data_IF_356178334658
#
_entry.id   IF_356178334658
#
_cell.length_a   1.000
_cell.length_b   1.000
_cell.length_c   1.000
_cell.angle_alpha   90.00
_cell.angle_beta   90.00
_cell.angle_gamma   90.00
#
_symmetry.space_group_name_H-M   'P 1'
#
loop_
_entity.id
_entity.type
_entity.pdbx_description
1 polymer ?
#
# COMPACT_ATOMS: atom_id res chain seq x y z
N UNK A 1 -6.73 -16.59 -1.41
CA UNK A 1 -7.27 -15.12 -2.36
C UNK A 1 -6.19 -14.42 -2.73
N UNK A 2 -5.70 -13.82 -3.69
CA UNK A 2 -4.56 -13.04 -3.60
C UNK A 2 -5.45 -11.54 -3.45
N UNK A 3 -4.75 -11.19 -2.41
CA UNK A 3 -5.08 -9.86 -1.78
C UNK A 3 -4.31 -8.51 -2.83
N UNK A 4 -5.20 -7.46 -2.77
CA UNK A 4 -4.61 -6.05 -3.28
C UNK A 4 -3.03 -5.73 -2.47
N UNK A 5 -2.83 -5.94 -1.37
CA UNK A 5 -1.41 -5.60 -0.77
C UNK A 5 -0.29 -6.85 -1.17
N UNK A 6 -0.63 -7.85 -1.79
CA UNK A 6 0.37 -8.96 -2.38
C UNK A 6 0.82 -8.80 -3.71
N UNK A 7 -0.24 -8.15 -4.58
CA UNK A 7 -0.21 -8.72 -5.99
C UNK A 7 0.32 -8.28 -6.52
N UNK A 8 1.40 -7.32 -6.39
CA UNK A 8 2.08 -6.59 -6.75
C UNK A 8 3.47 -7.12 -6.26
N UNK A 9 4.06 -8.21 -5.79
CA UNK A 9 5.04 -9.15 -5.32
C UNK A 9 5.45 -9.79 -6.51
N UNK A 10 6.91 -10.04 -6.59
CA UNK A 10 7.19 -11.17 -7.74
C UNK A 10 6.06 -12.31 -7.76
N UNK A 11 5.92 -12.54 -8.59
CA UNK A 11 5.25 -13.98 -9.23
C UNK A 11 5.72 -15.30 -8.51
N UNK A 12 6.64 -15.65 -8.43
CA UNK A 12 7.00 -16.63 -7.62
C UNK A 12 6.74 -16.68 -6.33
N UNK A 13 6.55 -15.87 -5.61
CA UNK A 13 6.43 -15.48 -4.03
C UNK A 13 4.64 -15.56 -4.39
N UNK A 14 4.26 -15.46 -5.01
CA UNK A 14 2.66 -15.19 -5.43
C UNK A 14 2.25 -16.84 -5.47
N UNK A 15 2.75 -17.35 -6.32
CA UNK A 15 2.54 -18.52 -6.80
C UNK A 15 3.08 -19.54 -5.46
N UNK A 16 3.80 -19.37 -5.05
CA UNK A 16 4.00 -20.35 -3.74
C UNK A 16 2.58 -20.07 -2.01
N UNK A 17 2.43 -19.02 -2.35
CA UNK A 17 1.32 -18.80 -1.56
C UNK A 17 0.25 -19.28 -1.90
N UNK A 18 -0.33 -19.30 -3.35
CA UNK A 18 -1.23 -19.58 -3.79
C UNK A 18 -1.16 -21.66 -3.89
N UNK A 19 -0.07 -21.89 -3.80
CA UNK A 19 -0.07 -23.55 -3.30
C UNK A 19 0.06 -24.00 -1.77
N UNK A 20 -0.10 -22.63 -1.02
CA UNK A 20 -0.31 -23.16 0.06
C UNK A 20 1.65 -24.06 0.54
N UNK A 21 2.24 -23.54 -0.03
CA UNK A 21 3.49 -23.74 0.52
C UNK A 21 3.84 -22.84 2.02
N UNK A 22 4.00 -23.68 2.88
CA UNK A 22 4.60 -23.09 4.48
C UNK A 22 6.12 -22.61 4.42
N UNK A 23 6.28 -21.37 4.29
CA UNK A 23 7.40 -20.98 4.14
C UNK A 23 7.84 -20.81 6.11
N UNK A 24 9.02 -20.88 6.46
CA UNK A 24 9.72 -21.19 7.72
C UNK A 24 8.91 -20.11 8.51
N UNK A 25 8.25 -20.37 10.04
CA UNK A 25 7.86 -19.38 10.52
C UNK A 25 8.58 -18.42 11.25
N UNK A 26 8.03 -17.11 10.67
CA UNK A 26 8.44 -16.00 10.88
C UNK A 26 9.06 -15.63 12.54
N UNK A 27 10.00 -14.91 12.40
CA UNK A 27 10.97 -14.73 13.82
C UNK A 27 10.21 -13.96 14.51
N UNK A 28 10.20 -13.80 15.48
CA UNK A 28 9.25 -13.36 16.88
C UNK A 28 9.58 -11.80 16.61
N UNK A 29 10.49 -10.80 16.20
CA UNK A 29 11.23 -9.76 15.85
C UNK A 29 10.59 -9.26 14.54
N UNK A 30 10.22 -9.81 13.58
CA UNK A 30 9.78 -9.80 12.12
C UNK A 30 7.83 -9.32 12.74
N UNK A 31 7.32 -10.41 13.55
CA UNK A 31 6.10 -9.99 13.69
C UNK A 31 6.09 -9.16 14.74
N UNK A 32 6.75 -8.98 15.72
CA UNK A 32 6.90 -7.57 16.16
C UNK A 32 6.55 -6.54 15.50
N UNK A 33 7.55 -6.25 14.69
CA UNK A 33 7.91 -5.23 13.49
C UNK A 33 6.52 -5.08 12.99
N UNK A 34 5.57 -5.89 12.05
CA UNK A 34 4.87 -5.97 11.37
C UNK A 34 3.55 -5.17 12.53
N UNK A 35 3.64 -5.88 13.67
CA UNK A 35 2.58 -5.36 15.12
C UNK A 35 2.79 -3.82 15.08
N UNK A 36 3.94 -3.21 15.23
CA UNK A 36 4.51 -1.66 15.45
C UNK A 36 4.00 -1.19 14.10
N UNK A 37 3.76 -1.60 13.09
CA UNK A 37 3.53 -0.76 11.57
C UNK A 37 1.84 -0.63 11.96
N UNK A 38 1.47 -1.81 12.14
CA UNK A 38 -0.03 -1.73 12.29
C UNK A 38 -0.64 -0.55 13.08
N UNK A 39 -0.06 -0.37 14.33
CA UNK A 39 -0.29 0.44 15.33
C UNK A 39 0.34 1.81 15.29
N UNK A 40 1.31 2.21 14.76
CA UNK A 40 1.59 3.31 14.18
C UNK A 40 0.67 3.88 13.05
N UNK A 41 0.11 3.24 12.16
CA UNK A 41 -1.27 3.17 11.22
C UNK A 41 -2.28 3.67 11.87
N UNK A 42 -2.24 3.23 12.79
CA UNK A 42 -4.19 3.45 13.44
C UNK A 42 -3.66 4.42 14.05
N UNK A 43 -2.60 4.89 14.41
CA UNK A 43 -2.08 5.86 15.28
C UNK A 43 -2.09 7.00 14.41
N UNK A 44 -1.54 6.88 13.44
CA UNK A 44 -1.98 8.04 12.56
C UNK A 44 -3.08 8.49 12.35
N UNK A 45 -3.84 7.63 12.02
CA UNK A 45 -5.39 7.99 11.54
C UNK A 45 -5.67 8.80 12.94
N UNK A 46 -6.11 8.15 13.97
CA UNK A 46 -6.47 9.02 15.20
C UNK A 46 -5.84 10.22 15.36
N UNK A 47 -4.29 10.80 15.22
CA UNK A 47 -3.76 12.32 15.16
C UNK A 47 -4.28 12.46 13.77
N UNK A 48 -4.48 12.26 12.43
CA UNK A 48 -5.06 13.19 11.69
C UNK A 48 -6.56 13.33 12.18
N UNK A 49 -7.51 12.66 12.42
CA UNK A 49 -8.47 12.95 12.74
C UNK A 49 -8.73 13.92 14.11
N UNK A 50 -7.43 14.04 15.04
CA UNK A 50 -7.44 15.05 16.14
C UNK A 50 -7.35 16.38 15.75
N UNK A 51 -6.39 16.51 14.73
CA UNK A 51 -5.72 17.38 13.56
C UNK A 51 -6.91 18.14 13.20
N UNK A 52 -7.89 17.92 13.44
CA UNK A 52 -9.13 18.52 12.19
C UNK A 52 -9.03 18.17 10.97
N UNK A 53 -8.38 17.12 10.43
CA UNK A 53 -8.45 16.17 9.33
C UNK A 53 -9.86 15.46 9.04
N UNK A 54 -10.28 15.66 8.05
CA UNK A 54 -11.61 15.00 7.67
C UNK A 54 -11.16 13.26 6.98
N UNK A 55 -11.51 12.59 7.64
CA UNK A 55 -10.97 11.43 7.22
C UNK A 55 -11.64 10.74 6.93
N UNK A 56 -12.71 9.69 5.77
CA UNK A 56 -13.34 8.94 5.22
C UNK A 56 -13.12 7.61 5.42
N UNK A 57 -13.70 6.80 5.47
CA UNK A 57 -13.49 5.18 4.85
C UNK A 57 -12.65 4.60 5.59
N UNK A 58 -11.85 5.04 6.75
CA UNK A 58 -11.01 4.45 7.58
C UNK A 58 -11.19 2.46 7.52
N UNK A 59 -9.44 1.85 7.04
CA UNK A 59 -9.70 0.73 7.30
C UNK A 59 -10.91 0.30 6.66
N UNK A 60 -11.20 0.63 5.18
CA UNK A 60 -12.30 0.35 4.51
C UNK A 60 -11.98 -1.18 3.75
N UNK A 61 -13.07 -2.18 3.84
CA UNK A 61 -12.93 -3.36 2.82
C UNK A 61 -13.18 -2.90 1.37
N UNK A 62 -12.61 -2.92 0.50
CA UNK A 62 -12.99 -3.39 -0.99
C UNK A 62 -12.30 -4.12 -1.33
N UNK A 63 -13.09 -4.12 -3.01
CA UNK A 63 -13.24 -5.23 -4.05
C UNK A 63 -12.84 -4.67 -5.07
N UNK A 64 -12.27 -5.20 -5.97
CA UNK A 64 -11.96 -4.74 -6.97
C UNK A 64 -11.81 -6.43 -7.89
N UNK A 65 -13.08 -6.10 -9.36
CA UNK A 65 -13.15 -7.50 -10.31
C UNK A 65 -12.22 -6.88 -11.38
N UNK A 66 -11.36 -8.28 -12.10
CA UNK A 66 -11.16 -8.30 -13.03
C UNK A 66 -11.84 -9.97 -13.88
N UNK A 67 -11.67 -9.36 -15.20
CA UNK A 67 -12.44 -10.44 -16.07
C UNK A 67 -13.08 -11.54 -15.99
N UNK A 68 -12.15 -12.31 -14.85
CA UNK A 68 -12.27 -13.46 -14.38
C UNK A 68 -11.87 -14.30 -12.68
N UNK A 69 -12.09 -12.86 -12.38
CA UNK A 69 -11.66 -12.99 -10.80
C UNK A 69 -11.61 -11.77 -9.65
N UNK A 70 -11.90 -11.91 -8.63
CA UNK A 70 -11.99 -10.54 -7.76
C UNK A 70 -10.42 -11.09 -7.01
N UNK A 71 -9.93 -9.59 -6.73
CA UNK A 71 -9.25 -9.47 -5.53
C UNK A 71 -9.50 -8.60 -4.30
N UNK A 72 -9.38 -8.87 -3.02
CA UNK A 72 -9.95 -7.91 -1.76
C UNK A 72 -8.68 -7.03 -1.60
N UNK A 73 -9.07 -6.15 -0.62
CA UNK A 73 -8.00 -5.51 -0.18
C UNK A 73 -8.52 -4.61 1.38
N UNK A 74 -8.10 -3.72 1.80
CA UNK A 74 -8.44 -3.05 3.04
C UNK A 74 -7.78 -1.26 2.58
N UNK A 75 -8.30 -0.27 2.08
CA UNK A 75 -7.58 0.84 2.26
C UNK A 75 -7.73 1.43 3.80
N UNK A 76 -6.75 2.52 3.91
CA UNK A 76 -6.21 2.84 4.86
C UNK A 76 -7.11 3.75 5.32
N UNK A 77 -7.26 4.90 4.20
CA UNK A 77 -8.19 6.30 4.34
C UNK A 77 -8.29 6.66 3.55
N UNK A 78 -9.30 8.00 3.26
CA UNK A 78 -9.82 8.74 2.03
C UNK A 78 -9.59 10.80 2.51
N UNK A 79 -9.10 10.88 1.75
CA UNK A 79 -8.88 12.38 2.45
C UNK A 79 -8.62 13.45 1.20
N UNK A 80 -9.58 14.23 1.18
CA UNK A 80 -9.77 15.55 0.35
C UNK A 80 -9.48 14.67 -1.62
N UNK A 81 -11.12 13.61 -1.25
CA UNK A 81 -11.76 12.87 -2.56
C UNK A 81 -10.39 12.06 -2.87
N UNK A 82 -9.39 12.09 -2.28
CA UNK A 82 -8.59 10.87 -2.72
C UNK A 82 -8.13 9.54 -1.88
N UNK A 83 -7.75 8.21 -2.60
CA UNK A 83 -6.93 7.32 -1.89
C UNK A 83 -5.92 7.74 -1.52
N UNK A 84 -5.66 7.20 0.08
CA UNK A 84 -4.13 7.69 0.69
C UNK A 84 -4.27 5.88 1.03
N UNK A 85 -2.46 5.69 1.61
CA UNK A 85 -1.94 4.62 2.35
C UNK A 85 -0.98 4.99 3.59
N UNK A 86 -1.10 4.55 4.49
CA UNK A 86 -0.01 4.92 5.38
C UNK A 86 1.02 3.89 5.23
N UNK A 87 2.15 4.67 5.88
CA UNK A 87 2.87 3.38 6.02
C UNK A 87 3.88 4.05 6.83
N UNK A 88 4.92 3.38 7.77
CA UNK A 88 5.76 3.04 8.94
C UNK A 88 6.91 2.99 8.06
N UNK A 89 8.01 3.67 8.51
CA UNK A 89 9.17 3.67 7.75
C UNK A 89 10.42 3.40 8.51
N UNK A 90 11.09 2.96 7.96
CA UNK A 90 12.88 2.89 8.71
C UNK A 90 13.35 4.63 8.75
N UNK A 91 13.97 4.90 9.12
CA UNK A 91 14.92 6.11 8.62
C UNK A 91 15.77 6.08 7.07
N UNK A 92 16.12 5.33 6.60
CA UNK A 92 16.53 4.95 5.66
C UNK A 92 15.48 5.35 4.40
N UNK A 93 14.48 4.31 5.14
CA UNK A 93 13.64 4.00 3.71
C UNK A 93 12.55 5.50 3.69
N UNK A 94 12.67 6.46 4.89
CA UNK A 94 11.64 7.66 5.22
C UNK A 94 12.71 8.53 4.25
N UNK A 95 13.54 8.81 4.17
CA UNK A 95 14.52 9.71 3.64
C UNK A 95 14.84 9.73 2.70
N UNK A 96 15.04 8.33 1.89
CA UNK A 96 16.08 7.75 0.67
C UNK A 96 14.43 7.51 -0.32
N UNK A 97 13.73 6.46 0.27
CA UNK A 97 12.91 6.40 -0.85
C UNK A 97 11.84 7.22 -0.76
N UNK A 98 11.15 7.27 -0.10
CA UNK A 98 9.54 8.34 0.45
C UNK A 98 9.77 9.71 0.36
N UNK A 99 11.23 10.24 0.87
CA UNK A 99 11.86 11.65 0.97
C UNK A 99 11.88 11.88 -0.47
N UNK A 100 12.71 10.74 -0.92
CA UNK A 100 12.63 11.20 -3.06
C UNK A 100 12.01 11.27 -3.77
N UNK A 101 10.99 11.01 -3.11
CA UNK A 101 9.42 11.11 -3.91
C UNK A 101 8.90 10.04 -4.63
N UNK A 102 7.54 10.17 -5.61
CA UNK A 102 7.22 9.10 -6.04
C UNK A 102 7.48 7.98 -7.16
N UNK A 103 8.93 8.70 -7.74
CA UNK A 103 9.81 8.18 -8.76
C UNK A 103 10.49 7.40 -8.19
N UNK A 104 11.30 7.76 -6.90
CA UNK A 104 12.23 6.65 -6.36
C UNK A 104 11.63 5.51 -5.44
N UNK A 105 10.27 5.79 -5.54
CA UNK A 105 9.31 4.28 -4.57
C UNK A 105 9.23 3.21 -5.90
N UNK A 106 8.66 3.85 -6.90
CA UNK A 106 8.45 3.06 -8.32
C UNK A 106 9.65 2.60 -8.70
N UNK A 107 10.98 3.42 -8.93
CA UNK A 107 11.96 2.23 -9.51
C UNK A 107 12.38 1.24 -8.60
N UNK A 108 12.28 1.02 -7.21
CA UNK A 108 12.50 -0.14 -6.12
C UNK A 108 11.57 -0.34 -5.55
N UNK A 109 10.27 -0.98 -6.24
CA UNK A 109 8.74 -1.41 -5.62
C UNK A 109 9.08 -2.68 -5.54
N UNK A 110 10.00 -3.37 -4.45
CA UNK A 110 10.14 -5.02 -4.50
C UNK A 110 8.80 -5.16 -3.09
N UNK A 111 7.94 -4.40 -2.26
CA UNK A 111 6.95 -4.57 -1.63
C UNK A 111 5.43 -4.81 -2.87
N UNK A 112 5.40 -3.83 -3.75
CA UNK A 112 4.02 -3.47 -4.46
C UNK A 112 3.60 -2.76 -3.91
N UNK A 113 4.42 -1.48 -3.42
CA UNK A 113 3.43 -0.06 -3.06
C UNK A 113 2.47 0.89 -4.01
N UNK A 114 3.43 0.81 -5.24
CA UNK A 114 2.73 1.25 -6.52
C UNK A 114 1.28 0.38 -6.54
N UNK A 115 1.92 -0.76 -7.26
CA UNK A 115 -0.09 -1.20 -7.16
C UNK A 115 -0.83 -1.50 -6.41
N UNK A 116 -0.79 -1.62 -4.87
CA UNK A 116 -1.43 -1.48 -4.14
C UNK A 116 -2.40 -0.35 -3.81
N UNK A 117 -1.50 0.87 -4.37
CA UNK A 117 -2.38 2.17 -4.43
C UNK A 117 -3.05 2.60 -5.48
N UNK A 118 -2.51 1.94 -6.39
CA UNK A 118 -3.38 2.21 -7.70
C UNK A 118 -5.01 1.20 -7.41
N UNK A 119 -4.50 0.44 -7.32
CA UNK A 119 -5.73 -0.87 -7.14
C UNK A 119 -6.17 -0.64 -5.77
N UNK A 120 -6.42 0.18 -4.58
CA UNK A 120 -7.29 0.90 -4.07
C UNK A 120 -8.16 2.09 -4.93
N UNK A 121 -7.42 2.42 -5.29
CA UNK A 121 -8.38 3.63 -6.22
C UNK A 121 -9.16 3.46 -7.18
N UNK A 122 -8.88 2.21 -7.71
CA UNK A 122 -9.54 1.78 -9.04
C UNK A 122 -11.27 1.60 -8.23
N UNK A 123 -10.41 0.47 -7.20
CA UNK A 123 -11.49 -0.07 -6.82
C UNK A 123 -12.75 0.85 -6.34
N UNK A 124 -12.11 2.04 -5.47
CA UNK A 124 -13.08 3.36 -4.99
C UNK A 124 -13.14 4.31 -5.84
N UNK A 125 -12.68 4.18 -7.64
CA UNK A 125 -12.98 5.36 -8.55
C UNK A 125 -12.67 6.56 -8.31
N UNK A 126 -11.15 6.56 -7.46
CA UNK A 126 -10.83 7.67 -6.65
C UNK A 126 -9.79 7.98 -7.33
N UNK A 127 -8.80 9.24 -6.96
CA UNK A 127 -7.34 9.25 -7.76
C UNK A 127 -6.40 8.68 -6.27
N UNK A 128 -5.51 8.36 -6.33
CA UNK A 128 -4.45 7.66 -5.62
C UNK A 128 -3.69 9.12 -5.39
N UNK A 129 -3.68 9.88 -3.55
CA UNK A 129 -3.04 11.03 -3.35
C UNK A 129 -1.52 10.46 -3.17
N UNK A 130 -1.25 8.99 -3.19
CA UNK A 130 -0.03 8.88 -2.66
C UNK A 130 0.03 8.06 -1.34
N UNK A 131 1.21 8.27 -0.24
CA UNK A 131 1.50 7.55 0.65
C UNK A 131 1.70 9.17 1.89
N UNK A 132 0.71 8.63 3.02
CA UNK A 132 1.42 9.11 4.38
C UNK A 132 1.91 8.49 5.14
N UNK A 133 3.66 9.11 5.29
CA UNK A 133 4.72 8.20 6.08
C UNK A 133 5.36 8.28 7.07
N UNK A 134 5.26 8.19 7.94
CA UNK A 134 5.62 8.05 9.99
C UNK A 134 7.08 7.19 9.74
N UNK A 135 7.97 8.14 9.87
CA UNK A 135 9.26 7.80 10.42
C UNK A 135 8.97 6.97 11.90
N UNK A 136 9.28 5.43 11.60
CA UNK A 136 9.20 4.40 12.83
C UNK A 136 9.92 4.88 14.46
N UNK A 137 11.14 5.57 14.36
CA UNK A 137 12.68 5.47 15.10
C UNK A 137 12.34 7.18 15.53
N UNK A 138 11.90 8.34 14.93
CA UNK A 138 11.49 9.85 14.59
C UNK A 138 10.49 10.46 15.51
N UNK A 139 9.31 9.40 14.41
CA UNK A 139 8.11 10.28 14.79
C UNK A 139 7.87 11.36 13.43
N UNK A 140 8.61 11.30 12.81
CA UNK A 140 8.44 12.80 11.53
C UNK A 140 7.75 12.31 10.65
N UNK A 141 7.38 13.13 9.77
CA UNK A 141 6.24 12.71 9.17
C UNK A 141 6.30 13.28 7.91
N UNK A 142 6.38 12.97 6.59
CA UNK A 142 6.43 13.09 5.07
C UNK A 142 5.21 12.67 4.16
N UNK A 143 4.88 12.97 3.54
CA UNK A 143 3.99 12.98 2.24
C UNK A 143 4.21 12.90 1.22
N UNK A 144 3.85 11.61 0.57
CA UNK A 144 5.05 11.44 -0.61
C UNK A 144 3.66 10.85 -1.49
N UNK A 145 3.36 12.44 -2.52
CA UNK A 145 2.37 12.36 -3.50
C UNK A 145 2.60 11.70 -5.01
N UNK A 146 1.03 11.47 -5.52
CA UNK A 146 1.40 10.93 -7.03
C UNK A 146 2.44 11.71 -7.72
N UNK A 147 2.20 11.51 -8.89
CA UNK A 147 2.60 12.48 -9.78
C UNK A 147 1.34 13.09 -10.52
N UNK A 148 1.12 14.37 -11.29
CA UNK A 148 -0.31 14.75 -11.52
C UNK A 148 -0.39 14.27 -13.02
N UNK A 149 0.64 13.37 -13.47
CA UNK A 149 0.49 12.69 -15.13
C UNK A 149 0.53 11.45 -14.31
N UNK A 150 -0.10 10.11 -13.79
CA UNK A 150 0.29 9.05 -13.26
C UNK A 150 -0.54 7.77 -13.64
N UNK A 151 -1.36 8.36 -15.20
CA UNK A 151 -2.19 7.39 -15.73
C UNK A 151 -1.52 6.11 -15.98
N UNK A 152 0.08 6.16 -16.62
CA UNK A 152 1.09 5.01 -17.11
C UNK A 152 1.31 4.40 -15.66
N UNK A 153 1.46 4.64 -14.87
CA UNK A 153 1.51 3.87 -13.46
C UNK A 153 0.16 3.34 -13.08
N UNK A 154 -0.92 4.00 -13.38
CA UNK A 154 -2.31 3.18 -13.02
C UNK A 154 -2.36 2.06 -14.44
N UNK A 155 -2.08 2.19 -15.19
CA UNK A 155 -2.50 1.26 -15.92
C UNK A 155 -1.44 -0.03 -16.23
N UNK A 156 -0.25 0.24 -15.64
CA UNK A 156 0.56 -0.74 -15.61
C UNK A 156 0.85 -1.42 -14.36
N UNK A 157 0.11 -0.84 -13.15
CA UNK A 157 -0.66 -1.42 -12.10
C UNK A 157 -1.65 -2.29 -12.17
N UNK A 158 -2.69 -1.82 -13.03
CA UNK A 158 -3.85 -2.88 -13.23
C UNK A 158 -3.66 -4.03 -14.47
N UNK A 159 -2.58 -3.52 -15.13
CA UNK A 159 -2.10 -4.59 -16.54
C UNK A 159 -1.75 -5.62 -15.69
N UNK A 160 -0.23 -5.59 -14.74
CA UNK A 160 0.06 -5.90 -13.77
C UNK A 160 -0.35 -7.64 -12.94
N UNK A 161 -0.98 -6.79 -12.06
CA UNK A 161 -2.07 -7.23 -10.90
C UNK A 161 -3.07 -8.26 -12.12
N UNK A 162 -3.88 -7.74 -13.33
CA UNK A 162 -4.26 -8.52 -14.28
C UNK A 162 -3.82 -10.26 -14.67
N UNK A 163 -2.16 -9.42 -15.04
CA UNK A 163 -1.17 -10.90 -15.23
C UNK A 163 -0.55 -12.00 -14.08
N UNK A 164 -1.08 -11.27 -12.57
CA UNK A 164 -0.01 -12.27 -11.71
C UNK A 164 -1.62 -12.68 -11.05
N UNK A 165 -2.85 -12.49 -11.50
CA UNK A 165 -3.96 -13.25 -10.87
C UNK A 165 -4.33 -14.64 -12.24
N UNK A 166 -4.08 -14.08 -13.34
CA UNK A 166 -4.15 -15.30 -14.11
C UNK A 166 -2.93 -16.47 -14.34
N UNK A 167 -1.64 -16.21 -13.69
CA UNK A 167 -0.58 -16.94 -14.02
C UNK A 167 -0.75 -18.01 -12.62
#
# INVERSE_FOLDING_TARGET
KPRMSSIGRPLCQLQMEAKNVKGEGQPYNVKMRNTFGDLIEALAIFVLKSSGVEVKDEQKKVKLKFTNSEIEGRLDVKIDEKVWDIKSASPYSFDRKFGGGFEEVAKDDAFGYVPQGYLYSESEKMPFGGWIVINKSTGEWTVCETPINDDEYRVKALASAEKNIQA
#
